data_IF_614298588814
#
_entry.id   IF_614298588814
#
_cell.length_a   1.000
_cell.length_b   1.000
_cell.length_c   1.000
_cell.angle_alpha   90.00
_cell.angle_beta   90.00
_cell.angle_gamma   90.00
#
_symmetry.space_group_name_H-M   'P 1'
#
loop_
_entity.id
_entity.type
_entity.pdbx_description
1 polymer ?
#
# COMPACT_ATOMS: atom_id res chain seq x y z
N UNK A 1 3.29 -0.55 23.03
CA UNK A 1 2.90 -0.91 21.11
C UNK A 1 0.81 -1.42 21.62
N UNK A 2 0.25 -0.84 20.59
CA UNK A 2 -1.68 -2.10 21.44
C UNK A 2 -1.20 -3.67 20.75
N UNK A 3 -1.68 -4.19 21.33
CA UNK A 3 -1.04 -5.68 21.24
C UNK A 3 -2.29 -6.34 19.83
N UNK A 4 -2.89 -5.55 19.75
CA UNK A 4 -4.21 -5.70 18.32
C UNK A 4 -3.52 -5.40 16.74
N UNK A 5 -1.84 -5.42 17.11
CA UNK A 5 -1.49 -4.98 15.69
C UNK A 5 -0.61 -5.70 15.79
N UNK A 6 0.07 -6.55 16.64
CA UNK A 6 1.39 -7.07 16.83
C UNK A 6 0.85 -8.98 15.71
N UNK A 7 1.59 -8.63 14.80
CA UNK A 7 1.09 -9.93 13.98
C UNK A 7 2.40 -11.08 14.60
N UNK A 8 2.09 -12.41 14.51
CA UNK A 8 3.06 -13.18 14.09
C UNK A 8 3.00 -13.82 12.76
N UNK A 9 3.90 -14.27 12.43
CA UNK A 9 4.16 -15.15 10.90
C UNK A 9 2.74 -16.07 11.37
N UNK A 10 1.81 -16.70 10.43
CA UNK A 10 0.95 -17.65 10.36
C UNK A 10 1.46 -18.62 8.80
N UNK A 11 1.26 -19.65 9.05
CA UNK A 11 1.01 -20.89 8.22
C UNK A 11 -0.21 -21.78 8.11
N UNK A 12 -0.94 -22.15 7.19
CA UNK A 12 -2.26 -22.73 7.64
C UNK A 12 -1.89 -24.09 7.69
N UNK A 13 -0.36 -24.62 7.55
CA UNK A 13 0.00 -26.19 7.28
C UNK A 13 -1.05 -26.60 5.99
N UNK A 14 -1.54 -25.94 5.11
CA UNK A 14 -2.06 -27.02 3.73
C UNK A 14 -1.39 -26.97 2.71
N UNK A 15 -1.30 -27.96 1.83
CA UNK A 15 -0.78 -27.82 0.22
C UNK A 15 -0.28 -26.92 -0.28
N UNK A 16 -1.54 -26.21 -0.29
CA UNK A 16 -1.63 -24.90 -1.17
C UNK A 16 -1.60 -23.44 -0.14
N UNK A 17 -0.10 -23.29 -0.15
CA UNK A 17 -0.29 -21.70 0.12
C UNK A 17 -1.05 -20.80 0.10
N UNK A 18 -2.12 -20.02 0.67
CA UNK A 18 -2.75 -18.56 0.32
C UNK A 18 -2.05 -17.82 1.23
N UNK A 19 -2.11 -16.73 0.42
CA UNK A 19 -1.88 -15.02 0.65
C UNK A 19 -2.83 -14.08 0.92
N UNK A 20 -4.05 -14.16 2.11
CA UNK A 20 -4.53 -13.08 2.50
C UNK A 20 -4.14 -12.03 3.17
N UNK A 21 -3.33 -12.19 3.61
CA UNK A 21 -2.53 -11.41 4.74
C UNK A 21 -1.35 -11.22 4.73
N UNK A 22 -0.28 -10.10 4.76
CA UNK A 22 1.07 -9.68 4.94
C UNK A 22 1.57 -10.85 5.51
N UNK A 23 1.40 -11.13 6.83
CA UNK A 23 1.87 -11.91 7.76
C UNK A 23 1.69 -13.52 7.52
N UNK A 24 0.72 -14.45 6.24
CA UNK A 24 0.62 -15.08 5.88
C UNK A 24 2.19 -15.06 4.73
N UNK A 25 2.84 -14.17 4.83
CA UNK A 25 3.87 -14.43 3.52
C UNK A 25 5.07 -15.05 4.23
N UNK A 26 5.97 -15.41 3.21
CA UNK A 26 7.52 -16.15 3.34
C UNK A 26 8.28 -14.73 3.74
N UNK A 27 8.02 -13.56 3.31
CA UNK A 27 8.64 -12.20 3.37
C UNK A 27 8.89 -11.95 4.54
N UNK A 28 7.11 -11.49 5.49
CA UNK A 28 7.28 -11.47 6.61
C UNK A 28 7.90 -12.65 7.63
N UNK A 29 7.94 -13.82 7.38
CA UNK A 29 8.40 -14.94 8.53
C UNK A 29 10.03 -15.03 8.04
N UNK A 30 10.72 -14.13 6.99
CA UNK A 30 12.12 -14.28 6.94
C UNK A 30 12.73 -13.05 7.99
N UNK A 31 11.90 -11.75 7.62
CA UNK A 31 11.92 -10.76 8.10
C UNK A 31 11.78 -10.78 9.71
N UNK A 32 10.66 -11.01 10.36
CA UNK A 32 10.52 -11.57 12.01
C UNK A 32 11.46 -12.07 12.62
N UNK A 33 12.18 -13.38 11.81
CA UNK A 33 13.19 -14.34 12.53
C UNK A 33 14.71 -13.10 12.37
N UNK A 34 14.95 -11.88 11.38
CA UNK A 34 16.02 -11.21 11.46
C UNK A 34 16.01 -10.17 12.80
N UNK A 35 14.72 -10.20 13.13
CA UNK A 35 14.66 -8.47 13.85
C UNK A 35 14.73 -9.31 15.85
N UNK A 36 15.94 -8.44 16.19
CA UNK A 36 16.06 -9.21 17.80
C UNK A 36 14.67 -9.19 18.52
N UNK A 37 14.72 -10.31 19.24
CA UNK A 37 13.62 -10.79 20.34
C UNK A 37 12.50 -9.50 20.60
N UNK A 38 13.05 -8.27 21.44
CA UNK A 38 12.66 -7.50 21.47
C UNK A 38 11.79 -6.41 20.61
N UNK A 39 11.77 -6.90 19.75
CA UNK A 39 11.69 -5.97 18.70
C UNK A 39 10.40 -6.50 18.05
N UNK A 40 9.24 -5.62 17.16
CA UNK A 40 8.28 -5.91 16.52
C UNK A 40 8.07 -5.65 15.02
N UNK A 41 7.88 -6.74 13.78
CA UNK A 41 7.53 -5.73 12.55
C UNK A 41 6.55 -4.93 12.58
N UNK A 42 6.62 -3.66 11.60
CA UNK A 42 6.07 -3.31 11.70
C UNK A 42 6.15 -2.72 10.06
N UNK A 43 4.89 -3.13 9.29
CA UNK A 43 4.98 -2.99 7.79
C UNK A 43 4.05 -1.64 7.01
N UNK A 44 4.82 -0.87 6.40
CA UNK A 44 4.44 0.27 5.65
C UNK A 44 3.74 -0.13 4.64
N UNK A 45 3.02 0.30 3.67
CA UNK A 45 1.69 0.17 2.64
C UNK A 45 2.23 1.47 1.94
N UNK A 46 2.98 1.71 0.86
CA UNK A 46 2.65 3.02 -0.12
C UNK A 46 2.00 2.93 -1.19
N UNK A 47 0.46 3.39 -1.22
CA UNK A 47 0.12 3.44 -3.35
C UNK A 47 -0.25 4.21 -3.45
N UNK A 48 0.23 4.58 -5.17
CA UNK A 48 -0.69 6.12 -5.47
C UNK A 48 -1.16 5.25 -6.87
N UNK A 49 -2.71 5.77 -6.86
CA UNK A 49 -3.62 5.54 -7.87
C UNK A 49 -4.10 6.53 -8.53
N UNK A 50 -4.76 6.65 -9.58
CA UNK A 50 -4.88 7.50 -10.65
C UNK A 50 -6.69 7.60 -10.35
N UNK A 51 -6.73 8.67 -9.46
CA UNK A 51 -8.13 8.71 -9.58
C UNK A 51 -8.54 10.42 -10.09
N UNK A 52 -9.70 10.31 -10.51
CA UNK A 52 -10.81 11.39 -11.30
C UNK A 52 -11.21 12.30 -10.24
N UNK A 53 -10.58 13.22 -10.31
CA UNK A 53 -10.98 14.51 -9.32
C UNK A 53 -12.10 15.20 -9.64
N UNK A 54 -12.69 15.33 -10.89
CA UNK A 54 -13.90 15.93 -11.11
C UNK A 54 -15.18 15.15 -11.72
N UNK A 55 -15.97 15.79 -11.64
CA UNK A 55 -17.79 15.24 -12.05
C UNK A 55 -17.52 14.74 -13.34
N UNK A 56 -16.75 15.50 -14.11
CA UNK A 56 -16.60 15.22 -15.65
C UNK A 56 -15.39 13.85 -16.23
N UNK A 57 -14.55 13.64 -15.24
CA UNK A 57 -13.60 12.65 -15.79
C UNK A 57 -12.36 13.18 -16.41
N UNK A 58 -12.26 14.61 -16.46
CA UNK A 58 -11.03 15.50 -17.12
C UNK A 58 -10.35 15.37 -16.15
N UNK A 59 -9.97 15.30 -15.18
CA UNK A 59 -9.02 15.47 -14.26
C UNK A 59 -8.78 14.52 -13.22
N UNK A 60 -7.50 13.65 -13.51
CA UNK A 60 -7.13 12.47 -13.24
C UNK A 60 -5.79 13.20 -11.90
N UNK A 61 -5.70 12.79 -10.73
CA UNK A 61 -5.14 13.29 -10.36
C UNK A 61 -4.03 11.85 -9.52
N UNK A 62 -2.93 11.73 -8.99
CA UNK A 62 -2.24 11.08 -8.49
C UNK A 62 -1.98 10.41 -7.17
N UNK A 63 -3.20 10.74 -5.58
CA UNK A 63 -3.04 10.74 -4.50
C UNK A 63 -1.95 9.35 -3.83
N UNK A 64 -1.19 9.95 -3.00
CA UNK A 64 -0.26 8.96 -2.42
C UNK A 64 -0.81 8.81 -0.87
N UNK A 65 -1.16 7.51 -0.75
CA UNK A 65 -1.90 7.46 0.17
C UNK A 65 -1.05 6.33 1.19
N UNK A 66 -0.68 6.18 2.28
CA UNK A 66 0.16 5.48 3.63
C UNK A 66 -0.70 4.62 4.34
N UNK A 67 -0.70 3.48 4.58
CA UNK A 67 -1.71 2.73 5.03
C UNK A 67 -0.05 1.49 6.07
N UNK A 68 -0.91 1.08 7.60
CA UNK A 68 -0.43 -0.15 8.17
C UNK A 68 -0.46 -1.13 7.49
N UNK A 69 0.18 -2.34 7.01
CA UNK A 69 -0.24 -3.48 6.56
C UNK A 69 0.16 -4.70 7.35
N UNK A 70 -0.25 -4.25 8.77
CA UNK A 70 -0.15 -4.60 10.72
C UNK A 70 -1.67 -4.55 10.69
N UNK A 71 -2.86 -3.56 9.73
CA UNK A 71 -4.55 -3.57 9.89
C UNK A 71 -4.52 -4.73 9.07
N UNK A 72 -5.69 -5.79 9.33
CA UNK A 72 -6.22 -6.56 8.44
C UNK A 72 -7.25 -6.17 7.13
N UNK A 73 -6.77 -6.70 6.68
CA UNK A 73 -7.48 -6.16 4.92
C UNK A 73 -8.57 -5.68 5.06
N UNK A 74 -9.64 -6.43 5.51
CA UNK A 74 -10.63 -6.22 5.88
C UNK A 74 -11.32 -4.67 6.77
N UNK A 75 -10.03 -4.32 7.36
CA UNK A 75 -10.45 -2.56 8.20
C UNK A 75 -9.40 -2.12 7.08
N UNK A 76 -8.17 -2.52 6.77
CA UNK A 76 -7.26 -1.35 6.21
C UNK A 76 -7.75 -1.21 4.69
N UNK A 77 -8.92 -1.51 4.12
CA UNK A 77 -9.52 -1.31 2.91
C UNK A 77 -10.72 0.05 3.42
N UNK A 78 -10.98 0.35 4.83
CA UNK A 78 -11.51 1.76 4.94
C UNK A 78 -10.54 2.55 4.73
N UNK A 79 -11.68 4.08 4.57
CA UNK A 79 -10.93 5.45 4.73
C UNK A 79 -10.05 5.96 5.88
N UNK A 80 -10.26 5.01 7.21
CA UNK A 80 -10.06 5.29 8.51
C UNK A 80 -8.37 4.77 9.01
N UNK A 81 -8.58 3.64 7.86
CA UNK A 81 -6.52 2.77 8.04
C UNK A 81 -5.86 3.83 6.83
N UNK A 82 -6.16 4.97 6.20
CA UNK A 82 -5.71 5.38 4.97
C UNK A 82 -5.31 6.74 5.09
N UNK A 83 -3.87 7.33 5.36
CA UNK A 83 -3.83 8.77 5.19
C UNK A 83 -3.33 9.45 3.73
N UNK A 84 -4.01 10.44 3.58
CA UNK A 84 -3.44 10.87 2.12
C UNK A 84 -2.37 11.40 2.59
N UNK A 85 -0.95 11.48 2.15
CA UNK A 85 0.31 12.39 2.30
C UNK A 85 0.63 13.33 1.23
N UNK A 86 0.30 13.16 -0.49
CA UNK A 86 0.49 14.49 -0.48
C UNK A 86 0.13 14.02 -2.41
N UNK A 87 0.38 14.11 -3.18
CA UNK A 87 -0.20 13.84 -4.52
C UNK A 87 1.36 14.04 -5.84
N UNK A 88 1.58 12.95 -6.47
CA UNK A 88 2.09 12.64 -7.59
C UNK A 88 1.89 14.28 -8.29
N UNK A 89 3.33 14.74 -8.51
CA UNK A 89 3.76 15.83 -9.78
C UNK A 89 2.88 15.18 -11.26
N UNK A 90 1.54 15.65 -11.96
CA UNK A 90 1.66 15.48 -12.70
C UNK A 90 2.10 16.44 -13.98
N UNK A 91 3.25 15.57 -14.59
CA UNK A 91 3.77 16.04 -15.88
C UNK A 91 3.03 16.45 -17.08
N UNK A 92 2.59 18.22 -16.98
CA UNK A 92 2.43 18.62 -18.09
C UNK A 92 3.02 18.94 -19.10
N UNK A 93 2.50 18.27 -20.04
CA UNK A 93 3.19 18.94 -21.42
C UNK A 93 3.89 20.64 -21.68
N UNK A 94 4.91 20.80 -22.24
CA UNK A 94 5.60 22.35 -21.98
C UNK A 94 4.78 22.82 -23.03
N UNK A 95 4.80 22.49 -24.26
CA UNK A 95 3.43 22.98 -25.26
C UNK A 95 2.32 21.85 -26.13
N UNK A 96 1.60 22.43 -27.10
CA UNK A 96 0.67 21.43 -27.78
C UNK A 96 1.07 20.70 -28.81
N UNK A 97 2.54 20.50 -29.28
CA UNK A 97 3.34 19.71 -29.70
C UNK A 97 3.66 18.62 -29.51
N UNK A 98 4.16 18.83 -28.06
CA UNK A 98 4.50 17.42 -26.89
C UNK A 98 3.35 17.08 -26.52
N UNK A 99 2.12 17.56 -26.45
CA UNK A 99 1.07 16.55 -25.81
C UNK A 99 0.61 15.43 -26.71
N UNK A 100 0.67 15.99 -27.95
CA UNK A 100 0.35 14.68 -29.10
C UNK A 100 1.66 13.79 -29.55
N UNK A 101 2.75 13.60 -29.02
CA UNK A 101 4.14 12.58 -28.82
C UNK A 101 3.45 11.36 -28.29
N UNK A 102 3.77 10.13 -28.46
CA UNK A 102 3.25 8.77 -28.16
C UNK A 102 4.38 8.46 -26.66
N UNK A 103 5.56 9.61 -26.86
CA UNK A 103 6.60 9.56 -25.93
C UNK A 103 6.61 10.43 -24.62
N UNK A 104 6.21 10.03 -23.17
CA UNK A 104 6.29 10.76 -22.25
C UNK A 104 7.79 10.69 -21.91
#
# INVERSE_FOLDING_TARGET
>A
MNEEFVFKYKNHNTLIKTYGEQFESNWWYITENKIPVDNKLLSIIIYADSTTCDHLGKTSEHPIYISLGNIPNWQRNKPNAKVLVGYLPKLKAKDNTTRNSKSF
#
